data_IF_711083314536
#
_entry.id   IF_711083314536
#
_cell.length_a   1.000
_cell.length_b   1.000
_cell.length_c   1.000
_cell.angle_alpha   90.00
_cell.angle_beta   90.00
_cell.angle_gamma   90.00
#
_symmetry.space_group_name_H-M   'P 1'
#
loop_
_entity.id
_entity.type
_entity.pdbx_description
1 polymer ?
#
# COMPACT_ATOMS: atom_id res chain seq x y z
N UNK A 1 9.35 -20.51 14.83
CA UNK A 1 8.27 -20.62 14.25
C UNK A 1 7.81 -19.37 13.59
N UNK A 2 7.02 -19.58 12.39
CA UNK A 2 6.77 -17.99 12.09
C UNK A 2 5.47 -17.68 12.70
N UNK A 3 4.98 -16.52 11.94
CA UNK A 3 3.92 -15.53 12.81
C UNK A 3 2.34 -16.81 12.18
N UNK A 4 1.63 -16.76 12.32
CA UNK A 4 0.69 -17.53 11.53
C UNK A 4 -0.06 -15.94 10.68
N UNK A 5 -0.56 -16.66 9.58
CA UNK A 5 -1.35 -15.60 8.50
C UNK A 5 -2.62 -15.24 9.08
N UNK A 6 -3.05 -14.05 9.10
CA UNK A 6 -3.97 -13.52 9.88
C UNK A 6 -5.11 -13.76 8.61
N UNK A 7 -6.37 -13.95 8.77
CA UNK A 7 -7.50 -14.05 8.17
C UNK A 7 -8.08 -12.26 7.60
N UNK A 8 -7.94 -12.12 6.90
CA UNK A 8 -8.36 -10.76 6.36
C UNK A 8 -9.46 -10.93 5.24
N UNK A 9 -10.34 -10.05 5.42
CA UNK A 9 -11.24 -9.55 4.05
C UNK A 9 -10.61 -8.22 3.44
N UNK A 10 -10.20 -8.30 2.15
CA UNK A 10 -9.86 -7.10 1.72
C UNK A 10 -10.91 -6.38 0.71
N UNK A 11 -11.36 -5.22 0.69
CA UNK A 11 -12.89 -4.72 0.34
C UNK A 11 -12.32 -2.95 -0.22
N UNK A 12 -12.98 -2.36 -0.88
CA UNK A 12 -12.88 -0.77 -1.41
C UNK A 12 -12.74 0.40 -0.18
N UNK A 13 -12.29 0.89 0.31
CA UNK A 13 -12.03 1.91 1.14
C UNK A 13 -13.49 2.69 1.06
N UNK A 14 -14.44 2.90 2.09
CA UNK A 14 -15.35 3.53 2.07
C UNK A 14 -15.14 4.43 3.29
N UNK A 15 -16.48 5.68 3.38
CA UNK A 15 -16.55 6.98 4.30
C UNK A 15 -16.30 6.04 5.26
N UNK A 16 -16.91 5.05 5.93
CA UNK A 16 -16.92 4.92 7.44
C UNK A 16 -14.75 4.29 7.88
N UNK A 17 -14.36 3.90 6.81
CA UNK A 17 -12.72 3.47 6.72
C UNK A 17 -12.26 4.41 7.73
N UNK A 18 -12.79 5.85 7.24
CA UNK A 18 -11.79 7.25 7.02
C UNK A 18 -11.19 7.34 8.39
N UNK A 19 -11.81 6.86 9.45
CA UNK A 19 -11.26 7.23 10.71
C UNK A 19 -9.74 6.45 11.36
N UNK A 20 -10.30 5.34 10.67
CA UNK A 20 -9.34 4.11 11.11
C UNK A 20 -8.11 4.00 10.14
N UNK A 21 -8.50 4.64 8.97
CA UNK A 21 -7.01 4.99 7.94
C UNK A 21 -6.04 6.07 8.44
N UNK A 22 -7.06 6.69 9.19
CA UNK A 22 -5.86 8.43 9.32
C UNK A 22 -5.26 7.85 10.42
N UNK A 23 -6.18 6.84 11.13
CA UNK A 23 -4.69 6.76 12.75
C UNK A 23 -3.96 5.32 12.44
N UNK A 24 -3.96 4.96 10.89
CA UNK A 24 -3.10 4.02 11.10
C UNK A 24 -1.87 4.54 9.88
N UNK A 25 -2.36 5.74 9.22
CA UNK A 25 -1.49 6.70 9.05
C UNK A 25 -0.86 7.46 10.01
N UNK A 26 -0.87 7.54 11.14
CA UNK A 26 -1.07 8.48 11.94
C UNK A 26 0.46 7.87 12.75
N UNK A 27 0.19 6.42 13.00
CA UNK A 27 1.01 5.41 13.81
C UNK A 27 2.13 4.51 13.03
N UNK A 28 1.87 4.71 11.11
CA UNK A 28 2.49 4.11 10.88
C UNK A 28 3.77 5.31 10.03
N UNK A 29 3.67 6.41 9.71
CA UNK A 29 4.35 7.54 8.90
C UNK A 29 4.42 8.60 9.95
N UNK A 30 5.61 9.53 9.90
CA UNK A 30 5.69 10.62 10.33
C UNK A 30 5.41 11.94 10.13
N UNK A 31 4.77 11.29 8.52
CA UNK A 31 3.92 12.76 7.89
C UNK A 31 3.03 11.98 7.17
N UNK A 32 1.42 11.83 8.09
CA UNK A 32 1.05 10.56 7.42
C UNK A 32 -0.14 12.00 6.66
N UNK A 33 -0.91 11.40 6.11
CA UNK A 33 -1.81 11.73 5.18
C UNK A 33 -3.35 11.80 6.00
N UNK A 34 -3.74 13.07 5.94
CA UNK A 34 -5.08 13.62 6.49
C UNK A 34 -5.84 12.76 6.34
N UNK A 35 -7.11 12.93 6.84
CA UNK A 35 -8.70 12.40 6.68
C UNK A 35 -8.99 12.90 6.02
N UNK A 36 -8.84 14.52 5.60
CA UNK A 36 -9.55 15.29 4.44
C UNK A 36 -8.79 14.62 2.96
N UNK A 37 -7.43 14.06 2.97
CA UNK A 37 -6.88 14.04 1.70
C UNK A 37 -7.20 12.75 1.74
N UNK A 38 -7.38 11.59 2.49
CA UNK A 38 -7.77 10.13 2.27
C UNK A 38 -9.44 10.11 1.71
N UNK A 39 -10.03 11.13 2.05
CA UNK A 39 -11.32 11.19 2.04
C UNK A 39 -11.70 11.86 0.24
N UNK A 40 -10.53 12.78 -0.25
CA UNK A 40 -10.75 13.10 -1.29
C UNK A 40 -10.20 12.42 -2.36
N UNK A 41 -9.52 10.98 -1.93
CA UNK A 41 -9.39 9.92 -2.80
C UNK A 41 -10.48 8.98 -3.14
N UNK A 42 -11.28 8.85 -2.44
CA UNK A 42 -13.06 8.56 -2.67
C UNK A 42 -13.98 8.70 -3.70
N UNK A 43 -13.33 9.77 -4.16
CA UNK A 43 -14.14 11.04 -5.10
C UNK A 43 -12.92 11.09 -6.24
N UNK A 44 -11.56 10.42 -6.34
CA UNK A 44 -11.26 10.34 -7.60
C UNK A 44 -10.93 8.95 -8.19
N UNK A 45 -11.75 9.43 -9.62
CA UNK A 45 -11.69 8.73 -10.49
C UNK A 45 -10.41 7.84 -11.02
N UNK A 46 -9.42 8.17 -10.55
CA UNK A 46 -7.85 7.70 -10.55
C UNK A 46 -7.50 6.54 -9.46
N UNK A 47 -8.30 6.66 -8.32
CA UNK A 47 -7.94 6.22 -7.60
C UNK A 47 -8.64 5.16 -7.11
N UNK A 48 -7.55 4.07 -6.29
CA UNK A 48 -8.43 2.69 -5.85
C UNK A 48 -8.03 2.49 -4.62
N UNK A 49 -8.96 2.62 -3.35
CA UNK A 49 -8.08 2.53 -2.24
C UNK A 49 -8.56 1.32 -1.61
N UNK A 50 -7.85 0.46 -1.08
CA UNK A 50 -8.54 -0.84 -0.42
C UNK A 50 -8.17 -0.70 1.19
N UNK A 51 -8.89 -1.56 2.28
CA UNK A 51 -8.60 -1.78 3.45
C UNK A 51 -8.98 -3.33 3.52
N UNK A 52 -8.01 -3.47 4.58
CA UNK A 52 -8.04 -5.14 5.33
C UNK A 52 -8.69 -5.24 6.84
N UNK A 53 -9.72 -6.46 6.92
CA UNK A 53 -10.63 -5.94 7.61
C UNK A 53 -10.36 -7.19 8.25
N UNK A 54 -9.79 -7.27 9.60
CA UNK A 54 -9.92 -8.82 10.03
C UNK A 54 -11.47 -9.11 10.69
N UNK A 55 -11.45 -10.42 11.11
CA UNK A 55 -12.68 -11.09 11.89
C UNK A 55 -13.86 -10.36 12.38
N UNK A 56 -13.27 -8.87 12.78
CA UNK A 56 -13.99 -8.24 13.88
C UNK A 56 -14.70 -7.07 13.04
N UNK A 57 -14.23 -6.94 11.62
CA UNK A 57 -14.66 -5.71 10.93
C UNK A 57 -14.12 -4.63 11.06
N UNK A 58 -12.58 -4.53 11.95
CA UNK A 58 -11.38 -3.64 11.78
C UNK A 58 -10.63 -3.05 11.27
N UNK A 59 -10.07 -2.32 10.46
CA UNK A 59 -9.31 -1.96 9.59
C UNK A 59 -7.43 -2.28 10.30
N UNK A 60 -6.94 -3.49 9.78
CA UNK A 60 -6.02 -3.92 10.35
C UNK A 60 -4.75 -3.27 9.24
N UNK A 61 -5.06 -2.83 7.89
CA UNK A 61 -3.90 -2.55 6.92
C UNK A 61 -5.00 -1.61 5.84
N UNK A 62 -3.94 -0.92 5.03
CA UNK A 62 -4.77 -0.48 3.84
C UNK A 62 -3.83 0.36 2.83
N UNK A 63 -3.81 0.18 1.46
CA UNK A 63 -3.27 0.51 0.42
C UNK A 63 -3.89 0.85 -0.08
N UNK A 64 -3.34 1.96 -1.38
CA UNK A 64 -3.82 3.01 -2.63
C UNK A 64 -3.14 2.80 -3.62
N UNK A 65 -3.71 2.47 -4.90
CA UNK A 65 -3.44 2.86 -6.49
C UNK A 65 -3.98 4.04 -6.65
N UNK A 66 -3.21 4.47 -7.76
CA UNK A 66 -3.68 5.37 -8.93
C UNK A 66 -3.33 4.89 -10.30
N UNK A 67 -4.33 5.26 -11.10
CA UNK A 67 -4.46 4.51 -12.51
C UNK A 67 -4.11 5.58 -13.26
N UNK A 68 -2.87 5.94 -13.64
CA UNK A 68 -2.90 6.82 -15.38
C UNK A 68 -2.59 6.31 -16.37
N UNK A 69 -3.85 6.19 -17.31
CA UNK A 69 -3.61 5.45 -18.72
C UNK A 69 -3.63 3.82 -18.09
N UNK A 70 -1.78 3.38 -18.86
CA UNK A 70 -1.91 2.06 -18.55
C UNK A 70 -1.15 2.26 -17.90
N UNK A 71 -0.32 2.97 -16.73
CA UNK A 71 0.15 3.15 -15.26
C UNK A 71 -0.28 3.01 -14.19
N UNK A 72 -0.06 1.73 -13.35
CA UNK A 72 -0.55 1.92 -12.00
C UNK A 72 0.70 2.79 -11.28
N UNK A 73 -0.23 3.08 -9.87
CA UNK A 73 1.48 3.36 -9.19
C UNK A 73 0.59 3.32 -7.27
N UNK A 74 1.02 2.80 -6.37
CA UNK A 74 1.04 2.09 -5.06
C UNK A 74 1.51 3.28 -4.73
N UNK A 75 0.20 4.11 -3.77
CA UNK A 75 1.32 5.28 -3.10
C UNK A 75 1.11 5.46 -1.92
N UNK A 76 0.38 4.19 -1.07
CA UNK A 76 0.41 3.93 0.42
C UNK A 76 0.17 2.42 0.57
N UNK A 77 0.58 2.19 1.45
CA UNK A 77 0.96 0.48 2.30
C UNK A 77 0.82 0.86 3.30
N UNK A 78 0.13 0.31 4.18
CA UNK A 78 0.03 0.82 5.86
C UNK A 78 -0.31 -0.80 6.64
N UNK A 79 0.28 -1.35 7.37
CA UNK A 79 -0.52 -2.41 8.02
C UNK A 79 -0.20 -2.18 9.95
N UNK A 80 -1.31 -2.18 10.61
CA UNK A 80 -1.05 -1.95 12.05
C UNK A 80 0.09 -2.98 12.58
N UNK A 81 1.08 -2.28 13.13
CA UNK A 81 2.20 -2.64 13.96
C UNK A 81 2.07 -3.72 14.55
N UNK A 82 0.74 -4.43 15.04
CA UNK A 82 0.59 -5.44 16.16
C UNK A 82 0.30 -6.41 14.92
N UNK A 83 -0.32 -6.18 13.84
CA UNK A 83 -0.68 -7.22 12.93
C UNK A 83 0.30 -7.17 11.80
N UNK A 84 1.63 -7.06 11.88
CA UNK A 84 2.17 -7.28 10.69
C UNK A 84 3.04 -8.65 10.77
N UNK A 85 3.75 -8.78 9.47
CA UNK A 85 4.30 -9.99 9.54
C UNK A 85 3.36 -11.45 9.34
N UNK A 86 2.06 -10.73 9.07
CA UNK A 86 0.53 -11.71 9.23
C UNK A 86 0.34 -11.98 7.69
N UNK A 87 0.92 -11.31 6.60
CA UNK A 87 0.40 -11.45 5.38
C UNK A 87 -0.79 -10.40 4.93
N UNK A 88 -0.84 -9.54 6.02
CA UNK A 88 -1.77 -8.48 5.17
C UNK A 88 -1.54 -7.62 4.41
N UNK A 89 -0.14 -7.01 3.99
CA UNK A 89 0.16 -6.41 2.85
C UNK A 89 0.27 -6.94 1.87
N UNK A 90 1.03 -8.33 1.52
CA UNK A 90 0.94 -9.32 0.99
C UNK A 90 -0.38 -9.74 0.04
N UNK A 91 -1.77 -9.54 0.50
CA UNK A 91 -2.94 -9.96 0.22
C UNK A 91 -3.72 -8.66 -0.30
N UNK A 92 -3.23 -7.39 0.43
CA UNK A 92 -3.40 -6.34 -0.69
C UNK A 92 -3.09 -5.59 -2.14
N UNK A 93 -1.01 -6.33 -1.68
CA UNK A 93 -0.62 -6.38 -3.38
C UNK A 93 -1.29 -7.28 -4.03
N UNK A 94 -1.74 -8.34 -3.74
CA UNK A 94 -2.41 -9.47 -4.30
C UNK A 94 -3.73 -8.82 -5.51
N UNK A 95 -4.51 -8.64 -4.54
CA UNK A 95 -5.77 -7.60 -5.34
C UNK A 95 -5.25 -6.25 -6.29
N UNK A 96 -4.14 -5.72 -5.78
CA UNK A 96 -3.24 -4.90 -6.80
C UNK A 96 -3.18 -5.75 -8.35
N UNK A 97 -1.96 -6.37 -8.14
CA UNK A 97 -1.46 -7.55 -9.10
C UNK A 97 -2.66 -7.87 -9.78
N UNK A 98 -3.61 -8.48 -9.40
CA UNK A 98 -5.02 -9.12 -10.39
C UNK A 98 -5.66 -8.15 -11.15
N UNK A 99 -5.73 -6.74 -10.33
CA UNK A 99 -6.41 -5.63 -10.98
C UNK A 99 -5.48 -5.62 -12.11
N UNK A 100 -4.12 -5.26 -11.93
CA UNK A 100 -2.97 -4.90 -13.49
C UNK A 100 -3.37 -6.01 -14.14
N UNK A 101 -3.54 -6.67 -13.99
CA UNK A 101 -3.11 -8.06 -15.06
C UNK A 101 -4.73 -7.85 -15.53
N UNK A 102 -5.41 -7.85 -15.37
CA UNK A 102 -6.87 -7.74 -15.42
C UNK A 102 -7.39 -6.49 -16.76
N UNK A 103 -6.95 -5.48 -16.19
CA UNK A 103 -6.91 -4.60 -16.94
C UNK A 103 -5.73 -3.96 -18.09
N UNK A 104 -5.28 -5.21 -18.63
CA UNK A 104 -3.43 -4.82 -18.56
C UNK A 104 -2.78 -3.72 -18.73
N UNK A 105 -2.62 -3.92 -17.57
CA UNK A 105 -1.64 -2.65 -16.82
C UNK A 105 -0.31 -2.54 -17.31
N UNK A 106 0.63 -1.19 -17.76
CA UNK A 106 2.12 -1.90 -18.30
C UNK A 106 3.17 -2.61 -16.78
N UNK A 107 2.61 -1.52 -16.44
CA UNK A 107 3.48 -2.24 -14.49
C UNK A 107 2.46 -0.90 -13.85
N UNK A 108 3.17 -1.95 -12.14
CA UNK A 108 2.58 -1.55 -10.81
C UNK A 108 3.85 -0.62 -10.81
N UNK A 109 4.29 0.68 -9.97
CA UNK A 109 5.10 1.14 -9.29
C UNK A 109 4.92 1.25 -7.97
N UNK A 110 6.00 1.96 -7.20
CA UNK A 110 5.85 2.40 -5.98
C UNK A 110 7.50 2.99 -5.32
N UNK A 111 7.82 3.46 -4.62
CA UNK A 111 8.46 4.49 -3.94
C UNK A 111 8.67 3.63 -2.56
N UNK A 112 9.48 3.28 -2.34
CA UNK A 112 9.50 2.88 -0.62
C UNK A 112 10.95 3.35 0.37
N UNK A 113 11.55 3.65 1.13
CA UNK A 113 12.33 4.64 1.84
C UNK A 113 13.74 2.95 1.70
N UNK A 114 14.80 3.52 1.47
CA UNK A 114 15.48 3.07 0.68
C UNK A 114 16.45 2.04 2.41
N UNK A 115 16.27 2.04 3.42
CA UNK A 115 16.03 1.77 4.84
C UNK A 115 15.05 1.05 5.38
N UNK A 116 13.88 0.52 4.68
CA UNK A 116 12.94 -0.24 5.17
C UNK A 116 13.03 -1.27 4.47
N UNK A 117 14.22 -2.50 4.90
CA UNK A 117 14.08 -3.57 4.28
C UNK A 117 13.20 -4.66 4.51
N UNK A 118 12.42 -4.62 5.50
CA UNK A 118 11.22 -5.84 5.71
C UNK A 118 10.12 -5.41 4.24
N UNK A 119 10.25 -4.34 4.11
CA UNK A 119 9.47 -3.53 3.13
C UNK A 119 9.71 -4.30 1.52
N UNK A 120 10.82 -3.91 1.27
CA UNK A 120 11.77 -4.00 0.23
C UNK A 120 11.76 -5.33 -0.15
N UNK A 121 11.77 -6.28 1.26
CA UNK A 121 12.11 -7.88 0.76
C UNK A 121 10.45 -8.38 0.32
N UNK A 122 8.89 -7.64 1.08
CA UNK A 122 7.99 -7.87 0.52
C UNK A 122 7.62 -8.01 -0.50
N UNK A 123 8.01 -6.67 -1.03
CA UNK A 123 8.03 -6.01 -2.57
C UNK A 123 8.65 -7.28 -3.64
N UNK A 124 10.01 -7.17 -3.40
CA UNK A 124 11.08 -8.17 -4.15
C UNK A 124 10.27 -9.80 -4.10
N UNK A 125 9.46 -10.08 -3.24
CA UNK A 125 9.05 -11.73 -3.32
C UNK A 125 7.79 -11.61 -4.07
N UNK A 126 7.25 -10.48 -4.00
CA UNK A 126 6.00 -10.19 -5.15
C UNK A 126 6.46 -9.90 -6.56
N UNK A 127 7.98 -9.96 -6.73
CA UNK A 127 7.96 -9.86 -7.84
C UNK A 127 8.61 -8.18 -8.75
N UNK A 128 8.70 -7.31 -7.73
CA UNK A 128 8.90 -5.97 -7.57
C UNK A 128 10.17 -5.72 -7.67
N UNK A 129 11.09 -5.64 -9.13
CA UNK A 129 12.51 -4.97 -8.73
C UNK A 129 12.55 -3.43 -9.01
N UNK A 130 13.94 -3.49 -8.03
CA UNK A 130 14.40 -1.64 -8.07
C UNK A 130 15.28 -1.15 -9.89
N UNK A 131 14.74 0.02 -9.91
CA UNK A 131 14.57 0.53 -11.28
C UNK A 131 15.30 1.77 -10.80
N UNK A 132 15.94 2.28 -9.52
CA UNK A 132 16.50 3.79 -9.31
C UNK A 132 16.08 3.80 -7.63
N UNK A 133 17.08 5.02 -7.56
CA UNK A 133 17.36 5.57 -5.78
C UNK A 133 17.20 7.23 -6.10
N UNK A 134 16.34 7.36 -5.24
CA UNK A 134 15.78 8.99 -5.29
C UNK A 134 15.92 9.40 -4.05
N UNK A 135 16.43 10.82 -3.94
CA UNK A 135 17.09 11.44 -2.65
C UNK A 135 15.99 12.21 -2.44
N UNK A 136 15.77 12.34 -1.13
CA UNK A 136 14.61 13.46 -0.99
C UNK A 136 15.76 14.77 -0.25
N UNK A 137 15.66 16.37 -1.66
CA UNK A 137 16.12 17.22 -0.96
C UNK A 137 16.02 18.08 0.26
N UNK A 138 14.64 17.71 1.00
CA UNK A 138 13.78 18.11 1.72
C UNK A 138 14.42 17.68 3.22
N UNK A 139 15.01 16.38 3.25
CA UNK A 139 15.11 15.40 4.10
C UNK A 139 16.33 14.45 3.56
N UNK A 140 17.22 14.07 4.64
CA UNK A 140 18.27 13.00 4.36
C UNK A 140 17.84 11.65 4.57
N UNK A 141 16.82 11.39 3.62
CA UNK A 141 16.18 10.54 3.19
C UNK A 141 16.64 9.93 1.37
N UNK A 142 16.51 8.75 1.37
CA UNK A 142 16.46 8.20 -0.20
C UNK A 142 15.54 7.28 -0.36
N UNK A 143 15.33 7.14 -1.28
CA UNK A 143 13.65 6.19 -1.65
C UNK A 143 14.25 5.28 -2.91
N UNK A 144 13.68 4.39 -3.00
CA UNK A 144 13.70 3.08 -3.77
C UNK A 144 12.48 3.01 -4.71
N UNK A 145 12.80 3.30 -5.92
CA UNK A 145 11.91 2.89 -6.54
C UNK A 145 11.68 1.53 -7.20
N UNK A 146 11.03 0.67 -7.14
CA UNK A 146 10.43 -0.32 -7.37
C UNK A 146 9.36 -0.61 -8.81
N UNK A 147 9.40 -1.61 -9.07
CA UNK A 147 8.68 -1.57 -10.41
C UNK A 147 8.04 -3.17 -10.86
N UNK A 148 6.93 -3.72 -10.74
CA UNK A 148 6.74 -4.84 -11.58
C UNK A 148 5.80 -4.83 -12.68
N UNK A 149 6.64 -5.25 -14.12
CA UNK A 149 6.11 -5.47 -14.98
C UNK A 149 4.99 -6.43 -15.18
N UNK A 150 3.55 -6.20 -15.71
CA UNK A 150 2.72 -6.92 -15.97
C UNK A 150 2.16 -6.98 -17.21
#
# INVERSE_FOLDING_TARGET
>A
MGERTMAVRIVPMKTEHLDAVAELERTCFTVPWSRNALAEELDNALSAFLVALDEEERVVGYAGLQVVLDEGYITNVAVRPDCRRRGVAGKLLDVFERFAEGNHLAFLSLEVRASNYAAIALYGQHGYRGVGRRRNYYEPVSYTHLTLPT
#
